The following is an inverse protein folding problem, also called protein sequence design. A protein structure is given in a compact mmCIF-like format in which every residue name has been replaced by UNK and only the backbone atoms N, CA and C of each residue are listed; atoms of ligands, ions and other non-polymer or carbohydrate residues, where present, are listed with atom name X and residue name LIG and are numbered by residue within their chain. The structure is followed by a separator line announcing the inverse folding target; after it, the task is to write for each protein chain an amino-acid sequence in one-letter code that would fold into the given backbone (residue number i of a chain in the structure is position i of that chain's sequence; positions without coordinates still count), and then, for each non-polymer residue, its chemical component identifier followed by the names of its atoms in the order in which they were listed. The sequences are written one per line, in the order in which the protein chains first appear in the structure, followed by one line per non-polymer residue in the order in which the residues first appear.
data_IF_310389646255
#
_entry.id   IF_310389646255
#
_cell.length_a   1.000
_cell.length_b   1.000
_cell.length_c   1.000
_cell.angle_alpha   90.00
_cell.angle_beta   90.00
_cell.angle_gamma   90.00
#
_symmetry.space_group_name_H-M   'P 1'
#
loop_
_entity.id
_entity.type
_entity.pdbx_description
1 polymer ?
#
# COMPACT_ATOMS: atom_id res chain seq x y z
N UNK A 1 -10.96 -0.07 16.14
CA UNK A 1 -11.13 -0.02 17.56
C UNK A 1 -10.04 1.30 17.87
N UNK A 2 -9.28 1.27 18.13
CA UNK A 2 -8.50 2.11 18.62
C UNK A 2 -8.04 3.46 17.76
N UNK A 3 -8.21 3.70 16.27
CA UNK A 3 -8.14 4.49 15.04
C UNK A 3 -9.64 5.17 15.13
N UNK A 4 -10.62 4.86 15.61
CA UNK A 4 -11.97 5.30 15.44
C UNK A 4 -11.90 5.99 16.77
N UNK A 5 -11.44 5.06 17.59
CA UNK A 5 -11.15 5.84 19.11
C UNK A 5 -10.92 7.20 19.17
N UNK A 6 -9.29 7.54 18.56
CA UNK A 6 -8.51 8.30 18.68
C UNK A 6 -8.90 9.25 17.45
N UNK A 7 -10.08 9.27 16.50
CA UNK A 7 -9.94 10.07 15.39
C UNK A 7 -9.47 10.30 14.52
N UNK A 8 -8.57 9.30 14.43
CA UNK A 8 -7.56 8.96 13.61
C UNK A 8 -8.40 9.41 11.73
N UNK A 9 -7.40 10.33 11.12
CA UNK A 9 -7.75 10.48 10.01
C UNK A 9 -7.67 9.39 8.94
N UNK A 10 -6.39 8.51 8.93
CA UNK A 10 -6.43 7.29 7.88
C UNK A 10 -6.25 6.71 9.17
N UNK A 11 -5.25 4.78 8.64
CA UNK A 11 -4.91 4.08 8.96
C UNK A 11 -3.63 3.85 7.68
N UNK A 12 -2.57 3.51 8.10
CA UNK A 12 -1.54 2.99 7.11
C UNK A 12 -0.94 1.69 7.70
N UNK A 13 -1.43 0.25 7.08
CA UNK A 13 -0.79 -0.89 7.02
C UNK A 13 0.56 -1.09 6.46
N UNK A 14 1.70 -1.63 6.94
CA UNK A 14 2.94 -1.78 6.78
C UNK A 14 3.06 -3.33 5.74
N UNK A 15 1.83 -3.78 5.66
CA UNK A 15 2.01 -5.48 5.21
C UNK A 15 2.21 -6.46 6.14
N UNK A 16 1.86 -8.22 6.34
CA UNK A 16 1.71 -8.74 6.82
C UNK A 16 0.34 -8.63 7.73
N UNK A 17 -0.81 -8.20 6.83
CA UNK A 17 -2.19 -8.22 7.43
C UNK A 17 -2.88 -9.78 7.74
N UNK A 18 -2.42 -10.28 6.79
CA UNK A 18 -2.08 -12.12 6.82
C UNK A 18 -1.26 -12.73 7.04
N UNK A 19 -1.15 -13.75 7.81
CA UNK A 19 -0.16 -14.29 7.84
C UNK A 19 0.00 -15.52 6.86
N UNK A 20 -1.23 -15.90 6.25
CA UNK A 20 -1.44 -17.11 5.61
C UNK A 20 -1.78 -16.17 3.76
N UNK A 21 -0.59 -16.74 2.85
CA UNK A 21 -1.11 -15.76 1.56
C UNK A 21 -2.13 -16.00 0.66
N UNK A 22 -3.22 -17.55 1.22
CA UNK A 22 -4.11 -17.53 0.75
C UNK A 22 -5.58 -17.49 2.02
N UNK A 23 -5.62 -16.79 2.89
CA UNK A 23 -5.79 -16.91 3.99
C UNK A 23 -7.16 -17.95 3.96
N UNK A 24 -7.69 -18.46 5.19
CA UNK A 24 -9.16 -18.95 5.50
C UNK A 24 -10.06 -17.92 5.17
N UNK A 25 -11.18 -18.89 4.52
CA UNK A 25 -12.60 -18.10 3.98
C UNK A 25 -12.74 -17.20 5.59
N UNK A 26 -12.99 -18.11 6.91
CA UNK A 26 -13.48 -17.52 8.09
C UNK A 26 -12.31 -16.29 8.27
N UNK A 27 -10.56 -16.20 8.23
CA UNK A 27 -10.04 -15.35 8.37
C UNK A 27 -10.21 -13.84 7.29
N UNK A 28 -10.44 -14.59 6.17
CA UNK A 28 -11.00 -12.95 5.15
C UNK A 28 -12.28 -12.43 5.51
N UNK A 29 -13.19 -13.39 6.20
CA UNK A 29 -14.76 -12.98 6.04
C UNK A 29 -14.58 -11.88 7.24
N UNK A 30 -13.39 -12.32 8.49
CA UNK A 30 -13.89 -11.59 9.63
C UNK A 30 -13.05 -10.44 9.76
N UNK A 31 -11.88 -10.52 8.20
CA UNK A 31 -11.20 -9.08 8.55
C UNK A 31 -12.09 -8.23 7.73
N UNK A 32 -13.15 -8.61 6.64
CA UNK A 32 -14.36 -7.78 5.87
C UNK A 32 -14.90 -7.12 7.05
N UNK A 33 -15.13 -7.92 8.38
CA UNK A 33 -16.81 -7.63 8.91
C UNK A 33 -16.09 -6.15 9.98
N UNK A 34 -14.92 -6.24 10.13
CA UNK A 34 -13.82 -5.63 10.85
C UNK A 34 -13.71 -4.45 10.21
N UNK A 35 -13.62 -4.24 8.94
CA UNK A 35 -13.02 -3.03 8.11
C UNK A 35 -14.23 -2.95 7.76
N UNK A 36 -15.39 -3.31 7.28
CA UNK A 36 -16.89 -2.89 7.40
C UNK A 36 -17.13 -2.00 8.47
N UNK A 37 -17.23 -2.33 9.83
CA UNK A 37 -17.59 -2.21 10.97
C UNK A 37 -16.95 -1.09 11.61
N UNK A 38 -15.59 -0.84 11.36
CA UNK A 38 -15.06 0.45 12.10
C UNK A 38 -14.20 1.33 10.94
N UNK A 39 -14.38 1.32 9.59
CA UNK A 39 -14.23 2.16 7.95
C UNK A 39 -15.15 2.72 7.02
N UNK A 40 -16.29 1.66 7.56
CA UNK A 40 -17.32 2.66 6.90
C UNK A 40 -18.22 3.41 7.66
N UNK A 41 -18.97 4.55 7.15
CA UNK A 41 -19.51 5.19 7.93
C UNK A 41 -19.74 6.61 7.14
N UNK A 42 -20.70 7.68 7.83
CA UNK A 42 -21.41 8.24 7.17
C UNK A 42 -20.39 9.89 7.02
N UNK A 43 -19.27 10.05 8.32
CA UNK A 43 -18.56 11.03 8.78
C UNK A 43 -17.54 11.35 7.56
N UNK A 44 -17.52 12.63 7.04
CA UNK A 44 -16.50 12.89 5.48
C UNK A 44 -15.31 12.37 5.95
N UNK A 45 -14.39 12.05 4.90
CA UNK A 45 -13.28 12.11 4.80
C UNK A 45 -12.07 13.38 4.32
N UNK A 46 -11.71 14.05 5.28
CA UNK A 46 -11.25 15.55 4.89
C UNK A 46 -9.96 15.52 4.35
N UNK A 47 -9.49 14.59 3.83
CA UNK A 47 -8.69 13.93 3.06
C UNK A 47 -8.44 14.53 1.40
N UNK A 48 -7.79 15.90 1.34
CA UNK A 48 -8.02 15.78 -0.51
C UNK A 48 -6.33 14.66 -0.78
N UNK A 49 -7.03 14.09 -1.90
CA UNK A 49 -6.55 13.26 -2.66
C UNK A 49 -6.02 13.74 -4.39
N UNK A 50 -4.46 14.18 -4.22
CA UNK A 50 -3.72 15.15 -5.55
C UNK A 50 -2.81 14.30 -6.33
N UNK A 51 -2.89 13.20 -6.33
CA UNK A 51 -2.12 12.47 -7.38
C UNK A 51 -2.99 11.93 -8.11
N UNK A 52 -2.49 11.41 -9.66
CA UNK A 52 -2.80 10.89 -10.39
C UNK A 52 -3.48 9.24 -9.93
N UNK A 53 -4.49 8.73 -9.52
CA UNK A 53 -5.09 7.59 -9.64
C UNK A 53 -4.35 6.13 -10.70
N UNK A 54 -3.83 6.71 -11.97
CA UNK A 54 -3.21 5.54 -12.42
C UNK A 54 -1.82 5.46 -12.30
N UNK A 55 -0.99 6.08 -11.38
CA UNK A 55 0.06 6.01 -11.30
C UNK A 55 0.50 4.95 -10.01
N UNK A 56 -0.56 5.74 -8.57
CA UNK A 56 -0.49 4.72 -7.68
C UNK A 56 -0.98 3.57 -7.04
N UNK A 57 -1.98 3.58 -8.27
CA UNK A 57 -2.85 2.09 -8.33
C UNK A 57 -2.76 1.21 -9.23
N UNK A 58 -1.65 0.89 -9.32
CA UNK A 58 -1.50 0.33 -11.18
C UNK A 58 -2.35 -0.41 -11.50
N UNK A 59 -3.05 -1.28 -10.90
CA UNK A 59 -4.32 -2.03 -11.64
C UNK A 59 -5.92 -1.66 -11.43
N UNK A 60 -6.18 -0.54 -10.99
CA UNK A 60 -6.94 0.20 -11.09
C UNK A 60 -7.36 1.24 -11.15
N UNK A 61 -7.21 2.20 -12.67
CA UNK A 61 -7.32 3.73 -12.39
C UNK A 61 -8.89 3.82 -11.61
N UNK A 62 -8.31 4.27 -10.54
CA UNK A 62 -9.64 4.67 -9.79
C UNK A 62 -9.20 5.18 -8.16
N UNK A 63 -9.64 6.08 -8.35
CA UNK A 63 -9.30 7.17 -7.20
C UNK A 63 -9.35 6.30 -5.76
N UNK A 64 -9.16 6.80 -4.86
CA UNK A 64 -9.05 6.25 -2.92
C UNK A 64 -10.35 6.08 -3.02
N UNK A 65 -10.58 4.99 -2.29
CA UNK A 65 -11.81 4.28 -1.80
C UNK A 65 -12.89 5.27 -1.30
N UNK A 66 -12.41 6.13 -0.41
CA UNK A 66 -13.71 7.59 0.11
C UNK A 66 -14.23 8.25 -0.90
N UNK A 67 -13.66 8.31 -2.50
CA UNK A 67 -13.57 9.02 -3.42
C UNK A 67 -14.75 8.04 -3.74
N UNK A 68 -15.30 6.96 -3.72
CA UNK A 68 -16.47 6.41 -4.17
C UNK A 68 -17.82 6.91 -4.04
N UNK A 69 -19.02 6.82 -5.20
CA UNK A 69 -19.79 7.14 -5.29
C UNK A 69 -20.92 6.72 -4.79
N UNK A 70 -20.54 5.40 -4.33
CA UNK A 70 -21.15 4.17 -3.69
C UNK A 70 -20.47 3.17 -2.38
N UNK A 71 -19.91 3.79 -1.73
CA UNK A 71 -19.29 3.06 -0.19
C UNK A 71 -19.01 4.71 0.13
N UNK A 72 -19.92 4.53 1.44
CA UNK A 72 -19.53 5.62 2.53
C UNK A 72 -18.21 5.22 3.20
N UNK A 73 -17.00 5.77 3.12
CA UNK A 73 -16.12 5.34 3.88
C UNK A 73 -16.09 6.70 4.59
N UNK A 74 -15.19 6.27 5.85
CA UNK A 74 -14.96 6.86 7.07
C UNK A 74 -13.73 7.29 7.74
N UNK A 75 -12.89 5.78 7.43
CA UNK A 75 -11.16 5.77 7.69
C UNK A 75 -10.84 5.14 6.69
N UNK A 76 -10.26 5.61 5.61
CA UNK A 76 -9.24 5.32 4.82
C UNK A 76 -8.30 4.46 5.30
N UNK A 77 -8.27 3.23 4.88
CA UNK A 77 -7.14 2.50 4.65
C UNK A 77 -5.91 2.21 3.80
N UNK A 78 -4.66 2.59 3.96
CA UNK A 78 -3.50 2.64 2.93
C UNK A 78 -2.82 1.14 3.57
N UNK A 79 -2.43 0.51 2.39
CA UNK A 79 -1.78 -0.38 2.72
C UNK A 79 -0.72 -0.80 1.38
N UNK A 80 0.34 -1.59 2.30
CA UNK A 80 1.14 -2.08 1.60
C UNK A 80 1.21 -3.78 1.69
N UNK A 81 1.60 -4.46 0.91
CA UNK A 81 1.81 -5.93 1.07
C UNK A 81 2.88 -6.68 2.24
N UNK A 82 3.22 -7.24 2.54
CA UNK A 82 4.31 -8.43 3.35
C UNK A 82 4.82 -9.08 2.38
N UNK A 83 5.42 -9.72 2.88
CA UNK A 83 6.14 -11.55 2.26
C UNK A 83 5.07 -12.38 2.87
N UNK A 84 4.35 -12.54 3.81
CA UNK A 84 2.86 -12.93 3.93
C UNK A 84 1.99 -13.45 3.03
N UNK A 85 1.72 -12.04 2.69
CA UNK A 85 0.57 -11.56 1.60
C UNK A 85 0.82 -11.25 0.70
N UNK A 86 2.04 -11.49 0.26
CA UNK A 86 2.69 -11.09 -1.36
C UNK A 86 1.81 -11.69 -2.06
N UNK A 87 1.74 -10.39 -3.68
CA UNK A 87 0.99 -11.31 -4.66
C UNK A 87 1.45 -12.87 -5.07
N UNK A 88 0.72 -14.09 -5.44
CA UNK A 88 1.06 -15.12 -5.70
C UNK A 88 0.09 -15.50 -7.10
N UNK A 89 0.43 -16.40 -7.87
CA UNK A 89 -0.43 -16.78 -8.79
C UNK A 89 0.18 -17.46 -10.03
N UNK A 90 -0.54 -18.59 -10.74
CA UNK A 90 -0.60 -19.17 -11.58
C UNK A 90 -0.69 -18.69 -12.45
N UNK A 91 0.13 -18.84 -14.33
CA UNK A 91 -0.60 -17.93 -15.60
C UNK A 91 -1.92 -18.88 -15.91
N UNK A 92 -2.57 -18.71 -15.85
CA UNK A 92 -4.38 -18.94 -16.09
C UNK A 92 -4.22 -18.58 -17.32
N UNK A 93 -4.21 -19.23 -18.71
CA UNK A 93 -4.64 -19.30 -20.46
C UNK A 93 -5.14 -18.10 -20.48
N UNK A 94 -4.21 -16.99 -20.62
CA UNK A 94 -4.41 -15.41 -21.49
C UNK A 94 -4.08 -14.35 -20.04
N UNK A 95 -4.02 -14.78 -19.04
CA UNK A 95 -3.54 -14.05 -18.14
C UNK A 95 -2.40 -13.97 -17.02
N UNK A 96 -1.67 -12.90 -16.62
CA UNK A 96 -0.26 -12.85 -15.56
C UNK A 96 -0.76 -12.12 -14.80
N UNK A 97 -1.78 -12.14 -14.02
CA UNK A 97 -1.63 -11.61 -12.80
C UNK A 97 -1.64 -11.90 -11.83
N UNK A 98 -0.61 -11.61 -10.99
CA UNK A 98 -0.26 -11.84 -9.60
C UNK A 98 -1.01 -11.08 -8.66
N UNK A 99 -1.42 -11.95 -7.86
CA UNK A 99 -2.95 -11.58 -6.71
C UNK A 99 -2.70 -11.72 -5.92
N UNK A 100 -2.80 -10.59 -4.65
CA UNK A 100 -2.82 -10.76 -3.46
C UNK A 100 -3.92 -10.81 -2.45
N UNK A 101 -4.36 -11.50 -0.98
CA UNK A 101 -5.47 -11.41 -0.24
C UNK A 101 -5.67 -10.05 -0.71
N UNK A 102 -5.05 -9.12 -0.40
CA UNK A 102 -4.87 -7.62 -0.05
C UNK A 102 -5.86 -7.53 -1.72
N UNK A 103 -5.63 -7.89 -2.75
CA UNK A 103 -6.45 -7.45 -3.71
C UNK A 103 -8.17 -7.51 -3.76
N UNK A 104 -8.27 -8.59 -2.87
CA UNK A 104 -9.30 -8.77 -2.48
C UNK A 104 -10.42 -7.74 -2.18
N UNK A 105 -9.53 -7.83 -0.96
CA UNK A 105 -10.04 -6.36 -0.25
C UNK A 105 -10.37 -4.95 -1.15
N UNK A 106 -8.85 -4.80 -1.54
CA UNK A 106 -9.56 -3.21 -2.58
C UNK A 106 -10.09 -3.56 -3.27
N UNK A 107 -10.46 -4.70 -3.98
CA UNK A 107 -11.77 -4.89 -5.22
C UNK A 107 -12.99 -4.40 -4.43
N UNK A 108 -12.96 -5.07 -3.18
CA UNK A 108 -14.10 -4.61 -2.20
C UNK A 108 -13.86 -3.40 -1.65
N UNK A 109 -13.29 -2.47 -1.86
CA UNK A 109 -13.54 -0.64 -1.94
C UNK A 109 -12.88 -1.07 0.09
N UNK A 110 -12.65 -1.64 0.25
CA UNK A 110 -12.50 -1.63 1.86
C UNK A 110 -11.07 -1.52 2.56
N UNK A 111 -9.90 -1.24 1.49
CA UNK A 111 -9.14 -0.60 1.57
C UNK A 111 -8.08 -0.07 0.10
N UNK A 112 -7.00 0.64 0.22
CA UNK A 112 -6.50 1.27 -0.76
C UNK A 112 -4.98 0.64 -0.46
N UNK A 113 -5.04 -0.39 -2.20
CA UNK A 113 -3.72 -1.21 -1.96
C UNK A 113 -2.89 -0.61 -2.72
N UNK A 114 -1.45 0.07 -2.53
CA UNK A 114 -0.73 0.92 -3.19
C UNK A 114 0.92 0.61 -2.70
N UNK A 115 1.82 0.87 -3.80
CA UNK A 115 2.86 0.44 -3.57
C UNK A 115 3.25 -1.25 -3.98
N UNK A 116 2.29 -1.67 -4.90
CA UNK A 116 2.65 -2.85 -5.37
C UNK A 116 4.00 -2.89 -6.47
N UNK A 117 4.81 -3.71 -6.38
CA UNK A 117 6.12 -4.36 -7.32
C UNK A 117 5.87 -5.17 -7.88
N UNK A 118 5.47 -5.05 -9.74
CA UNK A 118 5.31 -6.06 -10.27
C UNK A 118 6.14 -6.63 -11.10
N UNK A 119 7.57 -5.66 -11.34
CA UNK A 119 9.00 -5.73 -11.29
C UNK A 119 10.12 -5.38 -10.50
N UNK A 120 10.29 -6.19 -10.09
CA UNK A 120 11.65 -6.46 -8.77
C UNK A 120 13.08 -6.04 -9.71
N UNK A 121 13.50 -6.17 -10.57
CA UNK A 121 14.29 -5.38 -11.25
C UNK A 121 14.31 -4.28 -11.35
N UNK A 122 13.17 -2.97 -11.79
CA UNK A 122 13.46 -1.74 -11.60
C UNK A 122 12.03 -1.71 -10.99
N UNK A 123 12.36 -0.75 -9.67
CA UNK A 123 11.39 -0.09 -9.25
C UNK A 123 10.98 1.11 -9.38
N UNK A 124 9.90 1.62 -9.39
CA UNK A 124 9.19 3.27 -9.82
C UNK A 124 8.34 3.29 -8.32
N UNK A 125 8.87 3.73 -7.68
CA UNK A 125 8.38 4.65 -6.66
C UNK A 125 7.28 5.86 -6.84
N UNK A 126 6.04 5.97 -6.82
CA UNK A 126 5.30 6.79 -7.01
C UNK A 126 4.33 7.61 -5.60
N UNK A 127 4.26 8.53 -5.15
CA UNK A 127 4.09 9.28 -4.11
C UNK A 127 2.66 9.33 -4.70
N UNK A 128 1.53 8.82 -3.20
CA UNK A 128 -0.07 9.11 -3.02
C UNK A 128 0.33 10.43 -2.23
N UNK A 129 -0.52 11.48 -3.08
CA UNK A 129 -0.23 12.97 -2.55
C UNK A 129 -1.65 13.17 -1.92
N UNK A 130 -1.19 13.57 -0.48
CA UNK A 130 -2.82 13.71 0.11
C UNK A 130 -2.18 15.15 1.00
N UNK A 131 -3.58 15.98 1.03
CA UNK A 131 -3.48 17.46 1.61
C UNK A 131 -4.53 17.28 2.85
N UNK A 132 -4.33 17.89 3.80
CA UNK A 132 -5.28 18.08 4.84
C UNK A 132 -5.03 19.70 5.12
N UNK A 133 -5.84 20.31 4.56
CA UNK A 133 -5.60 22.04 4.90
C UNK A 133 -4.63 22.58 4.86
N UNK A 134 -3.43 22.75 5.53
CA UNK A 134 -2.07 23.13 5.01
C UNK A 134 -0.82 22.22 4.69
N UNK A 135 -1.22 21.34 5.80
CA UNK A 135 -0.09 19.88 5.82
C UNK A 135 -0.52 18.99 4.49
N UNK A 136 0.48 19.00 3.95
CA UNK A 136 0.84 17.91 2.48
C UNK A 136 2.05 16.64 2.78
N UNK A 137 1.38 15.59 2.46
CA UNK A 137 1.52 14.42 2.86
C UNK A 137 2.26 13.46 1.61
N UNK A 138 3.55 13.43 1.24
CA UNK A 138 3.80 12.69 -0.07
C UNK A 138 4.35 11.37 0.45
N UNK A 139 3.25 9.92 0.75
CA UNK A 139 2.92 9.30 0.69
C UNK A 139 3.69 7.71 -0.26
N UNK A 140 4.79 7.85 0.43
CA UNK A 140 5.37 6.10 -0.70
C UNK A 140 5.25 4.94 -0.23
N UNK A 141 4.81 3.61 -0.97
CA UNK A 141 5.07 2.64 -0.57
C UNK A 141 5.84 1.43 -1.73
N UNK A 142 6.31 0.34 -0.62
CA UNK A 142 7.06 -0.32 -1.33
C UNK A 142 6.82 -1.69 -0.84
N UNK A 143 5.45 -2.47 -1.57
CA UNK A 143 5.16 -4.50 -0.76
C UNK A 143 6.95 -5.07 -1.05
N UNK A 144 6.67 -5.95 -0.17
CA UNK A 144 7.41 -6.47 0.25
C UNK A 144 8.44 -7.28 -1.22
N UNK A 145 9.18 -6.80 -1.27
CA UNK A 145 10.47 -7.46 -2.29
C UNK A 145 11.70 -8.23 -1.48
N UNK A 146 11.93 -9.49 -2.13
CA UNK A 146 12.48 -10.97 -1.29
C UNK A 146 13.98 -9.92 -1.22
N UNK A 147 14.45 -10.08 -0.20
CA UNK A 147 15.65 -8.88 0.52
C UNK A 147 16.94 -9.26 -0.39
N UNK A 148 16.95 -10.31 -0.98
CA UNK A 148 18.61 -10.63 -2.03
C UNK A 148 18.12 -9.81 -3.44
N UNK A 149 16.73 -10.18 -3.72
CA UNK A 149 16.19 -8.99 -5.16
C UNK A 149 16.73 -7.76 -5.15
N UNK A 150 15.96 -7.27 -3.40
CA UNK A 150 15.83 -5.79 -3.19
C UNK A 150 17.29 -5.60 -3.50
N UNK A 151 18.26 -5.87 -2.40
CA UNK A 151 19.30 -5.64 -2.62
C UNK A 151 19.94 -5.24 -3.70
N UNK A 152 19.85 -6.05 -4.39
CA UNK A 152 20.69 -6.32 -5.92
C UNK A 152 19.94 -5.04 -6.96
N UNK A 153 18.82 -5.19 -6.88
CA UNK A 153 18.34 -3.83 -7.91
C UNK A 153 18.27 -2.71 -7.27
N UNK A 154 18.31 -2.06 -5.78
CA UNK A 154 18.90 -0.51 -5.29
C UNK A 154 20.29 -0.85 -4.51
N UNK A 155 20.85 -1.28 -4.19
CA UNK A 155 22.12 -1.13 -4.09
C UNK A 155 23.25 -1.12 -4.75
N UNK A 156 23.11 -2.82 -5.81
CA UNK A 156 24.11 -2.99 -6.66
C UNK A 156 23.46 -1.78 -8.08
N UNK A 157 22.21 -2.52 -8.85
CA UNK A 157 22.46 -1.79 -9.71
C UNK A 157 21.68 -0.74 -10.04
N UNK A 158 21.68 0.29 -8.70
CA UNK A 158 20.87 1.43 -8.39
C UNK A 158 19.49 1.42 -9.43
N UNK A 159 18.65 0.55 -9.80
CA UNK A 159 17.30 0.64 -10.32
C UNK A 159 16.30 0.76 -9.48
N UNK A 160 16.22 1.29 -8.67
CA UNK A 160 15.06 2.19 -7.59
C UNK A 160 15.10 3.49 -8.08
N UNK A 161 14.22 4.09 -8.73
CA UNK A 161 13.83 5.78 -8.75
C UNK A 161 12.57 6.43 -7.99
N UNK A 162 12.84 7.34 -8.13
CA UNK A 162 11.73 8.04 -6.91
C UNK A 162 10.81 8.97 -7.76
N UNK A 163 9.92 8.98 -7.35
CA UNK A 163 8.94 10.46 -8.51
C UNK A 163 8.94 11.79 -7.26
N UNK A 164 9.52 12.54 -7.84
CA UNK A 164 9.34 13.61 -6.85
C UNK A 164 8.00 14.82 -7.58
N UNK A 165 7.41 14.52 -6.74
CA UNK A 165 6.31 16.11 -6.88
C UNK A 165 6.65 17.46 -7.55
N UNK A 166 6.30 17.66 -8.85
CA UNK A 166 7.17 18.83 -9.57
C UNK A 166 6.82 20.41 -8.32
N UNK A 167 5.73 20.51 -7.63
CA UNK A 167 5.79 21.67 -7.01
C UNK A 167 5.43 21.84 -5.49
N UNK A 168 6.68 23.11 -5.12
CA UNK A 168 7.12 22.85 -3.72
C UNK A 168 7.53 21.75 -2.90
N UNK A 169 8.34 21.11 -3.77
CA UNK A 169 8.87 19.69 -2.83
C UNK A 169 9.59 19.95 -1.63
N UNK A 170 9.69 21.06 -0.94
CA UNK A 170 10.17 21.19 0.54
C UNK A 170 8.88 21.79 1.07
N UNK A 171 7.89 21.36 0.57
CA UNK A 171 6.56 21.45 1.36
C UNK A 171 5.97 20.65 1.99
N UNK A 172 6.48 19.22 0.97
CA UNK A 172 6.06 17.90 1.51
C UNK A 172 6.61 17.01 2.77
N UNK A 173 5.67 16.75 3.80
CA UNK A 173 6.39 15.56 4.25
C UNK A 173 6.41 14.45 3.94
N UNK A 174 7.60 13.86 3.19
CA UNK A 174 7.53 12.65 2.96
C UNK A 174 7.71 11.42 3.67
N UNK A 175 6.66 10.46 3.87
CA UNK A 175 6.81 9.31 4.44
C UNK A 175 6.57 8.07 3.34
N UNK A 176 7.73 7.23 3.68
CA UNK A 176 8.17 5.93 2.81
C UNK A 176 7.65 4.57 3.68
N UNK A 177 6.65 3.94 3.18
CA UNK A 177 5.92 2.47 4.36
C UNK A 177 6.94 1.23 3.27
N UNK A 178 7.45 0.45 4.07
CA UNK A 178 8.86 -0.73 3.75
C UNK A 178 8.22 -1.84 4.69
N UNK A 179 8.44 -3.12 3.93
CA UNK A 179 8.30 -4.24 4.23
C UNK A 179 9.42 -5.58 3.96
N UNK A 180 10.21 -5.23 4.87
CA UNK A 180 11.54 -5.56 4.93
C UNK A 180 12.51 -5.69 5.81
N UNK A 181 13.61 -7.42 6.12
CA UNK A 181 14.06 -6.94 6.79
C UNK A 181 15.27 -6.16 7.06
N UNK A 182 15.22 -5.55 8.38
CA UNK A 182 16.50 -4.60 9.10
C UNK A 182 17.58 -4.94 9.33
N UNK A 183 17.43 -6.35 9.71
CA UNK A 183 19.60 -6.22 10.16
C UNK A 183 19.56 -7.66 9.49
N UNK A 184 20.44 -7.66 8.85
CA UNK A 184 21.05 -8.84 8.20
C UNK A 184 21.45 -10.00 9.47
N UNK A 185 20.51 -11.34 9.46
CA UNK A 185 20.45 -12.53 9.80
C UNK A 185 20.97 -13.47 9.55
N UNK A 186 22.47 -14.00 9.41
CA UNK A 186 22.99 -15.26 8.67
C UNK A 186 23.70 -14.78 7.44
N UNK A 187 22.65 -15.47 6.47
CA UNK A 187 23.19 -15.12 5.02
C UNK A 187 22.11 -14.25 4.53
N UNK A 188 21.12 -13.66 4.94
CA UNK A 188 20.29 -12.89 4.26
C UNK A 188 20.53 -11.56 4.11
N UNK A 189 20.54 -11.07 3.26
CA UNK A 189 20.60 -9.31 2.84
C UNK A 189 19.90 -8.46 3.66
N UNK A 190 19.83 -7.24 4.34
CA UNK A 190 19.16 -6.47 4.78
C UNK A 190 18.67 -5.18 4.13
N UNK A 191 18.29 -4.15 4.30
CA UNK A 191 18.01 -2.84 3.63
C UNK A 191 18.48 -2.44 5.12
N UNK A 192 20.05 -1.65 4.97
CA UNK A 192 20.26 -0.48 6.07
C UNK A 192 19.31 0.63 5.97
N UNK A 193 19.38 0.88 6.95
CA UNK A 193 18.44 2.68 7.12
C UNK A 193 19.12 3.69 7.49
N UNK A 194 20.86 3.71 7.58
CA UNK A 194 21.45 4.03 7.94
C UNK A 194 22.37 4.64 6.33
#
# INVERSE_FOLDING_TARGET
ALAVATRADLLILAGDLFHENKPSRWTMKRAMELLEKYCLGDEPVALEFLSDPAEVFEQRDRPPNYMSPFHKVSLPVFIIHGNHDDPTGVSTAGSHELLSAIDVLHTANLVNYFGKVMDGSVIKLHPILLRKGLTKLALYGMGNVRDEKLYSTWAEEKNVSWTIPEEGIDDWFSLFVLHQNRETRGQTKAVSTQ
#
